data_IF_447482435939
#
_entry.id   IF_447482435939
#
_cell.length_a   1.000
_cell.length_b   1.000
_cell.length_c   1.000
_cell.angle_alpha   90.00
_cell.angle_beta   90.00
_cell.angle_gamma   90.00
#
_symmetry.space_group_name_H-M   'P 1'
#
loop_
_entity.id
_entity.type
_entity.pdbx_description
1 polymer ?
#
# COMPACT_ATOMS: atom_id res chain seq x y z
N UNK A 1 -13.99 -1.56 19.46
CA UNK A 1 -13.31 -2.43 18.45
C UNK A 1 -14.33 -3.06 17.96
N UNK A 2 -14.64 -3.20 16.79
CA UNK A 2 -15.59 -4.32 16.13
C UNK A 2 -14.70 -5.62 16.15
N UNK A 3 -15.63 -6.66 17.16
CA UNK A 3 -14.87 -7.62 17.90
C UNK A 3 -14.32 -8.67 16.12
N UNK A 4 -15.14 -8.69 15.10
CA UNK A 4 -14.93 -9.59 13.90
C UNK A 4 -13.75 -9.37 12.98
N UNK A 5 -13.03 -7.97 13.33
CA UNK A 5 -11.96 -7.80 13.01
C UNK A 5 -10.41 -7.63 13.69
N UNK A 6 -10.84 -7.94 14.68
CA UNK A 6 -9.39 -8.34 15.45
C UNK A 6 -8.76 -9.36 15.39
N UNK A 7 -7.15 -9.13 15.08
CA UNK A 7 -6.99 -10.63 14.47
C UNK A 7 -6.52 -11.94 15.68
N UNK A 8 -6.79 -12.26 15.54
CA UNK A 8 -6.94 -13.72 16.32
C UNK A 8 -4.82 -13.94 16.74
N UNK A 9 -4.80 -14.81 17.69
CA UNK A 9 -2.94 -15.06 17.68
C UNK A 9 -2.64 -15.75 17.01
N UNK A 10 -3.18 -16.79 16.53
CA UNK A 10 -2.58 -17.68 15.51
C UNK A 10 -2.25 -16.62 13.91
N UNK A 11 -3.69 -15.71 13.60
CA UNK A 11 -2.88 -15.18 12.30
C UNK A 11 -1.95 -14.04 12.61
N UNK A 12 -1.69 -12.95 14.13
CA UNK A 12 -0.74 -12.60 14.38
C UNK A 12 0.73 -13.53 13.96
N UNK A 13 0.41 -14.89 14.58
CA UNK A 13 1.44 -15.85 14.38
C UNK A 13 1.92 -15.67 12.84
N UNK A 14 1.02 -16.05 12.24
CA UNK A 14 0.94 -16.57 10.62
C UNK A 14 1.50 -15.18 10.36
N UNK A 15 1.46 -13.72 10.26
CA UNK A 15 1.81 -12.88 9.74
C UNK A 15 2.97 -13.14 10.28
N UNK A 16 3.72 -12.68 11.25
CA UNK A 16 5.27 -13.09 11.63
C UNK A 16 5.98 -14.17 11.35
N UNK A 17 5.48 -14.71 10.91
CA UNK A 17 6.09 -16.21 10.37
C UNK A 17 6.03 -15.70 8.63
N UNK A 18 4.67 -15.32 7.90
CA UNK A 18 5.01 -15.08 6.50
C UNK A 18 5.14 -13.76 6.01
N UNK A 19 5.07 -12.39 6.60
CA UNK A 19 4.72 -11.24 6.45
C UNK A 19 3.52 -10.87 5.78
N UNK A 20 2.53 -11.78 5.78
CA UNK A 20 1.27 -11.26 5.00
C UNK A 20 -0.01 -11.73 5.51
N UNK A 21 -1.13 -11.20 5.11
CA UNK A 21 -2.43 -11.78 5.91
C UNK A 21 -3.38 -11.70 4.64
N UNK A 22 -4.36 -13.22 4.41
CA UNK A 22 -5.51 -13.00 3.42
C UNK A 22 -6.56 -13.54 4.11
N UNK A 23 -7.47 -13.86 3.69
CA UNK A 23 -8.68 -14.40 4.01
C UNK A 23 -9.31 -13.66 5.18
N UNK A 24 -9.04 -12.50 4.99
CA UNK A 24 -9.57 -11.55 6.35
C UNK A 24 -11.50 -11.20 6.30
N UNK A 25 -11.95 -11.02 6.85
CA UNK A 25 -13.45 -10.36 6.96
C UNK A 25 -13.21 -9.44 5.84
N UNK A 26 -14.07 -9.21 4.93
CA UNK A 26 -14.62 -7.89 3.74
C UNK A 26 -14.49 -6.47 4.50
N UNK A 27 -13.83 -5.50 4.44
CA UNK A 27 -13.82 -4.56 4.83
C UNK A 27 -15.29 -3.60 4.64
N UNK A 28 -15.69 -3.70 2.87
CA UNK A 28 -16.66 -3.13 2.80
C UNK A 28 -17.88 -4.66 1.64
N UNK A 29 -19.18 -4.29 2.18
CA UNK A 29 -19.47 -5.19 1.34
C UNK A 29 -19.36 -5.08 -0.03
N UNK A 30 -20.06 -5.96 -1.25
CA UNK A 30 -19.62 -5.30 -2.33
C UNK A 30 -20.39 -4.58 -3.13
N UNK A 31 -22.05 -4.17 -2.40
CA UNK A 31 -22.59 -3.17 -3.07
C UNK A 31 -22.18 -1.73 -1.89
N UNK A 32 -21.40 -1.96 -0.69
CA UNK A 32 -20.98 -0.41 -0.62
C UNK A 32 -19.69 -0.57 -1.30
N UNK A 33 -18.93 -0.93 -1.65
CA UNK A 33 -17.80 -1.12 -2.80
C UNK A 33 -17.96 -0.73 -4.07
N UNK A 34 -19.04 -1.56 -4.45
CA UNK A 34 -19.72 -0.77 -5.73
C UNK A 34 -19.99 0.79 -5.43
N UNK A 35 -20.42 1.25 -4.67
CA UNK A 35 -20.61 2.71 -4.15
C UNK A 35 -19.61 3.50 -4.43
N UNK A 36 -18.78 3.23 -3.60
CA UNK A 36 -17.36 3.74 -3.55
C UNK A 36 -16.37 3.58 -4.76
N UNK A 37 -16.62 2.68 -5.67
CA UNK A 37 -16.11 2.58 -6.96
C UNK A 37 -16.75 3.26 -7.99
N UNK A 38 -18.11 4.28 -7.85
CA UNK A 38 -18.96 4.88 -8.28
C UNK A 38 -18.68 6.80 -8.23
N UNK A 39 -17.69 6.51 -7.14
CA UNK A 39 -16.88 7.80 -6.66
C UNK A 39 -15.45 7.87 -7.40
N UNK A 40 -15.25 6.88 -7.95
CA UNK A 40 -13.60 6.95 -8.39
C UNK A 40 -13.62 7.77 -9.90
N UNK A 41 -14.27 7.96 -11.08
CA UNK A 41 -13.78 8.66 -11.80
C UNK A 41 -13.88 9.94 -10.91
N UNK A 42 -14.62 10.74 -10.25
CA UNK A 42 -14.00 12.20 -10.03
C UNK A 42 -13.13 12.42 -9.44
N UNK A 43 -12.61 11.39 -8.63
CA UNK A 43 -10.73 11.58 -7.72
C UNK A 43 -10.06 11.32 -9.33
N UNK A 44 -10.45 10.48 -10.45
CA UNK A 44 -9.44 10.33 -11.31
C UNK A 44 -9.83 11.43 -12.45
N UNK A 45 -10.72 12.26 -12.18
CA UNK A 45 -10.74 13.88 -13.00
C UNK A 45 -9.89 14.91 -12.41
N UNK A 46 -9.48 14.61 -11.38
CA UNK A 46 -8.23 15.41 -11.09
C UNK A 46 -7.19 15.35 -11.70
N UNK A 47 -6.59 14.33 -12.78
CA UNK A 47 -5.30 14.05 -13.09
C UNK A 47 -5.11 15.08 -13.87
N UNK A 48 -3.65 15.36 -14.37
CA UNK A 48 -3.24 16.36 -15.42
C UNK A 48 -2.93 15.94 -16.22
N UNK A 49 -3.31 16.19 -17.33
CA UNK A 49 -2.78 16.09 -18.53
C UNK A 49 -1.07 15.38 -18.84
N UNK A 50 -1.25 14.34 -19.14
CA UNK A 50 0.20 13.51 -19.16
C UNK A 50 0.09 12.69 -17.64
N UNK A 51 -0.60 12.65 -16.46
CA UNK A 51 -0.49 12.45 -15.38
C UNK A 51 -1.17 10.74 -15.41
N UNK A 52 -1.54 9.64 -14.95
CA UNK A 52 -1.93 8.69 -14.88
C UNK A 52 -2.02 8.39 -13.64
N UNK A 53 -2.89 7.34 -13.55
CA UNK A 53 -3.40 6.33 -12.36
C UNK A 53 -2.31 6.48 -10.60
N UNK A 54 -0.80 6.58 -11.53
CA UNK A 54 0.02 6.23 -10.59
C UNK A 54 0.69 7.85 -10.20
N UNK A 55 -0.09 8.86 -10.08
CA UNK A 55 0.52 10.24 -9.87
C UNK A 55 -0.51 10.20 -8.44
N UNK A 56 -1.93 9.19 -8.88
CA UNK A 56 -2.71 9.38 -7.12
C UNK A 56 -1.70 8.72 -6.08
N UNK A 57 -1.25 9.88 -5.75
CA UNK A 57 -0.09 8.83 -4.33
C UNK A 57 -0.38 10.01 -3.09
N UNK A 58 -0.97 9.90 -2.11
CA UNK A 58 -1.03 10.82 -0.71
C UNK A 58 -2.08 11.77 -1.15
N UNK A 59 -3.03 11.45 -1.78
CA UNK A 59 -4.38 11.89 -2.33
C UNK A 59 -5.20 11.43 -1.01
N UNK A 60 -4.95 11.13 -0.34
CA UNK A 60 -6.17 10.80 1.42
C UNK A 60 -5.62 12.34 2.20
N UNK A 61 -4.31 13.20 2.29
CA UNK A 61 -4.04 14.65 2.61
C UNK A 61 -5.08 15.45 2.26
N UNK A 62 -5.71 15.21 0.88
CA UNK A 62 -6.68 15.97 0.21
C UNK A 62 -7.90 15.91 -0.06
N UNK A 63 -8.44 14.36 0.03
CA UNK A 63 -9.36 14.29 -0.12
C UNK A 63 -10.21 13.22 0.93
N UNK A 64 -11.23 13.94 1.46
CA UNK A 64 -12.06 12.88 2.33
C UNK A 64 -12.33 11.92 2.04
N UNK A 65 -12.22 11.33 0.62
CA UNK A 65 -12.99 10.20 -0.23
C UNK A 65 -12.15 8.93 0.62
N UNK A 66 -10.37 9.82 -0.09
CA UNK A 66 -9.59 8.69 0.46
C UNK A 66 -9.21 8.71 1.90
N UNK A 67 -9.20 9.52 2.52
CA UNK A 67 -9.04 9.50 3.99
C UNK A 67 -10.08 9.03 4.78
N UNK A 68 -11.09 8.62 4.62
CA UNK A 68 -12.08 7.99 5.15
C UNK A 68 -12.09 6.32 5.02
N UNK A 69 -11.76 6.14 3.62
CA UNK A 69 -11.52 4.96 3.87
C UNK A 69 -9.98 4.46 4.39
N UNK A 70 -9.04 5.56 4.73
CA UNK A 70 -7.74 4.72 5.43
C UNK A 70 -8.07 5.22 6.89
N UNK A 71 -9.11 6.06 7.13
CA UNK A 71 -9.61 5.79 8.83
C UNK A 71 -10.78 4.48 9.02
N UNK A 72 -10.90 3.71 8.56
CA UNK A 72 -12.26 2.66 8.42
C UNK A 72 -11.58 2.23 9.86
N UNK A 73 -12.72 2.27 10.61
CA UNK A 73 -12.45 1.29 12.23
C UNK A 73 -12.06 -0.22 11.98
N UNK A 74 -12.13 -0.76 10.43
CA UNK A 74 -12.37 -2.16 10.28
C UNK A 74 -10.78 -2.24 10.05
N UNK A 75 -10.61 -1.25 8.95
CA UNK A 75 -9.19 -1.52 9.13
C UNK A 75 -8.03 -1.12 9.84
N UNK A 76 -8.01 -0.28 10.48
CA UNK A 76 -7.71 -0.07 11.65
C UNK A 76 -7.48 -1.21 12.91
N UNK A 77 -8.58 -1.61 13.15
CA UNK A 77 -8.47 -2.79 13.61
C UNK A 77 -7.20 -3.88 13.49
N UNK A 78 -7.70 -3.96 12.04
CA UNK A 78 -6.50 -5.02 11.79
C UNK A 78 -5.26 -4.43 11.30
N UNK A 79 -5.19 -3.59 11.37
CA UNK A 79 -3.48 -2.74 11.58
C UNK A 79 -3.11 -3.15 13.09
N UNK A 80 -3.95 -2.37 14.17
CA UNK A 80 -3.99 -2.66 15.51
C UNK A 80 -3.54 -3.88 15.85
N UNK A 81 -3.76 -4.90 15.01
CA UNK A 81 -3.61 -6.32 15.66
C UNK A 81 -1.99 -6.74 14.94
N UNK A 82 -1.33 -5.71 14.17
CA UNK A 82 -0.08 -6.23 13.85
C UNK A 82 0.67 -5.40 14.32
N UNK A 83 0.75 -3.67 14.31
CA UNK A 83 1.71 -2.66 14.96
C UNK A 83 1.37 -2.35 16.45
N UNK A 84 0.75 -3.07 16.98
CA UNK A 84 -0.05 -2.54 18.22
C UNK A 84 -0.60 -1.05 18.36
N UNK A 85 -0.96 -0.38 19.70
CA UNK A 85 -2.00 0.32 19.75
C UNK A 85 -1.30 1.46 19.14
N UNK A 86 -0.08 1.83 19.11
CA UNK A 86 -0.11 3.73 19.04
C UNK A 86 0.66 3.28 16.82
N UNK A 87 0.17 3.60 16.31
CA UNK A 87 0.44 3.82 15.32
C UNK A 87 -0.14 5.38 13.98
N UNK A 88 -0.10 5.26 13.02
CA UNK A 88 -0.63 6.55 12.20
C UNK A 88 -0.31 5.74 11.12
N UNK A 89 -1.07 6.51 10.00
CA UNK A 89 -1.26 6.70 8.46
C UNK A 89 -0.15 7.33 7.68
N UNK A 90 0.67 7.34 6.37
CA UNK A 90 1.33 7.87 5.78
C UNK A 90 0.92 8.47 4.82
N UNK A 91 0.56 6.78 4.05
CA UNK A 91 0.79 7.07 2.60
C UNK A 91 -0.87 6.21 1.92
N UNK A 92 -0.90 6.67 0.83
CA UNK A 92 -1.81 5.63 -0.10
C UNK A 92 -1.34 6.22 -1.23
N UNK A 93 -1.49 5.10 -2.19
CA UNK A 93 -1.43 5.19 -3.59
C UNK A 93 -2.29 3.91 -4.25
N UNK A 94 -3.01 4.20 -5.50
CA UNK A 94 -3.37 4.03 -6.20
C UNK A 94 -2.98 2.47 -7.02
N UNK A 95 -3.34 1.63 -7.59
CA UNK A 95 -2.54 0.23 -8.31
C UNK A 95 -3.48 0.07 -9.45
N UNK A 96 -4.09 0.87 -10.63
CA UNK A 96 -4.77 0.24 -11.55
C UNK A 96 -4.08 -0.55 -12.57
N UNK A 97 -4.80 -1.53 -13.19
CA UNK A 97 -4.35 -2.28 -14.47
C UNK A 97 -5.18 -1.92 -15.02
N UNK A 98 -5.75 -1.67 -16.01
CA UNK A 98 -6.73 -1.50 -17.00
C UNK A 98 -6.67 -3.09 -17.98
N UNK A 99 -7.79 -3.26 -18.47
CA UNK A 99 -7.84 -4.26 -19.18
C UNK A 99 -6.45 -4.25 -20.61
N UNK A 100 -6.04 -5.22 -20.84
CA UNK A 100 -5.04 -5.55 -21.23
C UNK A 100 -3.95 -4.56 -21.50
N UNK A 101 -3.42 -4.41 -20.23
CA UNK A 101 -2.30 -3.77 -20.04
C UNK A 101 -1.11 -4.57 -19.73
N UNK A 102 0.23 -4.11 -20.19
CA UNK A 102 1.20 -4.37 -19.94
C UNK A 102 2.15 -4.11 -19.21
N UNK A 103 1.68 -2.99 -18.26
CA UNK A 103 1.87 -2.50 -16.65
C UNK A 103 2.52 -3.91 -15.94
N UNK A 104 3.20 -4.17 -15.89
CA UNK A 104 3.93 -4.85 -14.18
C UNK A 104 4.38 -4.03 -13.30
N UNK A 105 4.55 -4.53 -11.79
CA UNK A 105 4.95 -4.01 -10.62
C UNK A 105 6.61 -5.23 -10.29
N UNK A 106 7.63 -4.61 -11.29
CA UNK A 106 9.03 -5.72 -10.55
C UNK A 106 8.99 -6.48 -9.02
N UNK A 107 9.19 -7.51 -8.84
CA UNK A 107 9.40 -7.95 -7.76
C UNK A 107 10.39 -6.94 -6.70
N UNK A 108 9.71 -6.33 -5.40
CA UNK A 108 10.82 -5.31 -4.33
C UNK A 108 10.23 -5.65 -3.54
N UNK A 109 10.84 -4.38 -2.48
CA UNK A 109 10.15 -4.58 -1.36
C UNK A 109 10.07 -2.95 -0.62
N UNK A 110 8.94 -2.77 -0.30
CA UNK A 110 8.12 -1.52 -0.06
C UNK A 110 9.21 -0.65 1.01
N UNK A 111 9.82 -1.29 1.53
CA UNK A 111 11.09 -0.85 2.58
C UNK A 111 12.28 -0.18 2.36
N UNK A 112 12.82 -0.54 0.95
CA UNK A 112 13.36 -0.05 0.05
C UNK A 112 13.57 1.16 -0.26
N UNK A 113 12.17 1.74 -1.04
CA UNK A 113 11.55 3.14 -0.94
C UNK A 113 11.66 4.46 -0.20
N UNK A 114 11.24 4.05 0.89
CA UNK A 114 10.76 4.56 2.15
C UNK A 114 12.55 5.09 2.95
N UNK A 115 12.48 6.41 3.40
CA UNK A 115 13.46 6.61 3.56
C UNK A 115 13.24 6.59 5.51
N UNK A 116 12.87 5.25 5.87
CA UNK A 116 12.17 5.19 7.22
C UNK A 116 12.94 4.11 8.26
N UNK A 117 13.31 4.06 9.08
CA UNK A 117 13.66 3.87 10.77
C UNK A 117 13.03 4.03 11.71
N UNK A 118 12.82 2.56 12.74
CA UNK A 118 12.77 1.34 12.12
C UNK A 118 12.45 1.12 11.51
N UNK A 119 12.07 -0.47 10.83
CA UNK A 119 10.99 -1.23 10.05
C UNK A 119 10.29 -1.37 10.43
N UNK A 120 9.18 -0.55 10.78
CA UNK A 120 7.56 -1.57 11.62
C UNK A 120 6.41 -0.42 11.01
N UNK A 121 6.28 -0.83 9.83
CA UNK A 121 4.70 -0.50 8.96
C UNK A 121 4.21 -1.81 7.82
N UNK A 122 3.04 -1.45 7.56
CA UNK A 122 1.93 -2.51 7.40
C UNK A 122 1.31 -1.96 6.03
N UNK A 123 1.41 -2.49 5.14
CA UNK A 123 0.51 -2.37 3.39
C UNK A 123 -0.73 -2.59 4.18
N UNK A 124 -1.87 -2.02 3.84
CA UNK A 124 -2.90 -2.47 3.50
C UNK A 124 -3.60 -2.35 2.01
N UNK A 125 -3.88 -3.22 1.11
CA UNK A 125 -4.35 -3.58 0.58
C UNK A 125 -5.80 -3.93 -0.21
N UNK A 126 -6.14 -2.86 -0.12
CA UNK A 126 -7.88 -2.88 -0.55
C UNK A 126 -8.06 -2.93 -1.83
N UNK A 127 -8.89 -3.93 -1.97
CA UNK A 127 -9.56 -4.25 -3.63
C UNK A 127 -10.67 -4.11 -4.04
N UNK A 128 -10.60 -2.84 -5.08
CA UNK A 128 -11.64 -2.45 -5.20
C UNK A 128 -12.20 -2.92 -7.00
N UNK A 129 -11.82 -4.01 -7.19
CA UNK A 129 -12.16 -4.89 -7.95
C UNK A 129 -11.78 -6.26 -7.28
N UNK A 130 -12.38 -7.04 -8.46
CA UNK A 130 -12.07 -8.69 -8.14
C UNK A 130 -10.56 -8.83 -8.62
N UNK A 131 -9.89 -9.67 -7.58
CA UNK A 131 -8.13 -9.96 -8.00
C UNK A 131 -8.15 -10.96 -8.25
N UNK A 132 -7.55 -11.48 -9.22
CA UNK A 132 -7.00 -12.71 -9.04
C UNK A 132 -5.66 -12.77 -10.24
N UNK A 133 -5.37 -14.46 -10.32
CA UNK A 133 -3.93 -14.63 -11.38
C UNK A 133 -4.44 -14.11 -12.67
N UNK A 134 -5.68 -13.91 -13.03
CA UNK A 134 -5.96 -13.47 -14.87
C UNK A 134 -5.60 -11.97 -14.93
N UNK A 135 -6.04 -11.35 -14.12
CA UNK A 135 -6.21 -9.87 -14.10
C UNK A 135 -4.51 -9.07 -13.17
N UNK A 136 -3.54 -9.75 -13.25
CA UNK A 136 -2.24 -9.20 -12.80
C UNK A 136 -2.28 -9.08 -11.31
N UNK A 137 -3.27 -9.87 -10.65
CA UNK A 137 -3.06 -9.94 -8.93
C UNK A 137 -1.50 -10.43 -9.05
N UNK A 138 -1.62 -9.34 -7.38
CA UNK A 138 -0.35 -9.48 -6.90
C UNK A 138 0.46 -10.80 -6.60
N UNK A 139 2.00 -11.37 -6.70
CA UNK A 139 2.45 -12.12 -5.81
C UNK A 139 3.11 -12.02 -4.42
N UNK A 140 3.64 -12.79 -3.89
CA UNK A 140 4.17 -12.24 -2.25
C UNK A 140 4.71 -13.80 -1.67
N UNK A 141 5.88 -13.81 -1.73
CA UNK A 141 7.39 -14.26 -1.06
C UNK A 141 7.01 -14.60 0.48
N UNK A 142 6.55 -15.80 1.04
CA UNK A 142 6.32 -15.96 2.30
C UNK A 142 7.62 -16.04 2.95
N UNK A 143 7.54 -15.61 4.55
CA UNK A 143 8.77 -15.40 5.39
C UNK A 143 9.61 -14.04 4.52
N UNK A 144 9.80 -13.89 3.84
CA UNK A 144 10.79 -12.98 3.38
C UNK A 144 11.27 -11.91 3.40
N UNK A 145 10.06 -11.19 4.20
CA UNK A 145 10.55 -9.79 5.15
C UNK A 145 11.76 -10.33 6.57
N UNK A 146 11.74 -11.52 6.26
CA UNK A 146 12.68 -11.75 7.65
C UNK A 146 14.23 -11.92 7.19
N UNK A 147 14.76 -11.67 5.73
CA UNK A 147 15.77 -11.67 5.48
C UNK A 147 16.40 -9.91 5.10
N UNK A 148 15.75 -9.62 5.60
CA UNK A 148 15.99 -7.58 5.66
C UNK A 148 15.74 -7.18 4.51
N UNK A 149 16.32 -5.72 4.27
CA UNK A 149 16.45 -5.27 2.91
C UNK A 149 17.44 -5.78 1.87
N UNK A 150 17.02 -5.90 1.02
CA UNK A 150 17.51 -6.60 -0.37
C UNK A 150 18.33 -5.49 -1.18
N UNK A 151 19.07 -5.60 -2.06
CA UNK A 151 19.26 -4.51 -3.27
C UNK A 151 18.61 -4.11 -4.36
N UNK A 152 18.43 -3.12 -4.21
CA UNK A 152 17.04 -2.78 -5.76
C UNK A 152 18.25 -2.32 -6.53
N UNK A 153 17.67 -2.45 -8.15
CA UNK A 153 18.36 -1.76 -8.94
C UNK A 153 17.17 -1.76 -9.96
N UNK A 154 17.54 -0.34 -11.14
CA UNK A 154 16.92 0.15 -11.88
C UNK A 154 16.22 -0.86 -12.64
N UNK A 155 14.72 -0.69 -12.70
CA UNK A 155 14.03 -1.41 -13.49
C UNK A 155 14.34 -1.72 -15.23
N UNK A 156 14.97 -3.40 -15.84
CA UNK A 156 15.01 -3.41 -17.23
C UNK A 156 13.42 -3.35 -17.82
N UNK A 157 12.75 -3.51 -16.88
CA UNK A 157 11.20 -3.48 -17.70
C UNK A 157 11.13 -2.10 -18.17
N UNK A 158 10.45 -1.96 -19.67
CA UNK A 158 9.80 -0.30 -19.65
C UNK A 158 8.53 -0.21 -19.19
N UNK A 159 8.25 -1.81 -18.52
CA UNK A 159 6.48 -1.62 -18.42
C UNK A 159 6.38 -1.52 -16.89
N UNK A 160 7.46 -1.21 -16.56
CA UNK A 160 7.53 -1.79 -14.73
C UNK A 160 6.93 -0.60 -14.55
N UNK A 161 5.52 -0.82 -13.15
CA UNK A 161 4.88 0.92 -12.53
C UNK A 161 6.26 1.52 -11.80
N UNK A 162 7.05 0.23 -11.33
CA UNK A 162 8.08 0.63 -10.12
C UNK A 162 9.30 1.06 -10.86
N UNK A 163 10.16 2.01 -10.78
CA UNK A 163 11.57 2.20 -11.44
C UNK A 163 12.45 1.40 -10.81
N UNK A 164 12.37 0.37 -9.63
CA UNK A 164 13.28 -0.59 -9.22
C UNK A 164 12.85 -1.33 -8.77
N UNK A 165 13.53 -2.46 -9.14
CA UNK A 165 13.64 -3.92 -9.04
C UNK A 165 14.34 -4.95 -8.20
N UNK A 166 13.81 -5.55 -7.61
CA UNK A 166 15.41 -6.63 -7.04
C UNK A 166 16.32 -6.85 -8.05
N UNK A 167 17.70 -6.54 -7.11
CA UNK A 167 19.14 -6.66 -7.95
C UNK A 167 19.19 -8.03 -8.63
N UNK A 168 19.70 -8.55 -9.21
CA UNK A 168 19.88 -9.52 -10.18
C UNK A 168 20.67 -10.81 -9.26
N UNK A 169 20.54 -12.23 -9.28
CA UNK A 169 21.32 -12.84 -8.28
C UNK A 169 20.71 -13.10 -6.73
N UNK A 170 19.66 -12.12 -6.65
CA UNK A 170 19.00 -11.98 -5.27
C UNK A 170 18.69 -13.54 -5.01
N UNK A 171 18.63 -13.98 -3.89
CA UNK A 171 18.44 -15.37 -3.57
C UNK A 171 16.42 -15.28 -3.16
N UNK A 172 15.95 -15.66 -4.27
CA UNK A 172 14.61 -15.55 -4.01
C UNK A 172 14.14 -16.64 -5.02
N UNK A 173 12.87 -17.44 -4.76
CA UNK A 173 12.39 -18.05 -5.78
C UNK A 173 10.96 -18.01 -5.91
N UNK A 174 11.04 -17.19 -6.77
CA UNK A 174 9.16 -16.75 -7.80
C UNK A 174 8.22 -17.63 -7.73
N UNK A 175 8.70 -18.70 -7.41
CA UNK A 175 8.01 -19.91 -7.90
C UNK A 175 6.95 -20.47 -6.66
N UNK A 176 7.86 -20.03 -5.66
CA UNK A 176 7.22 -20.24 -4.09
C UNK A 176 6.54 -19.17 -3.50
N UNK A 177 6.19 -18.19 -4.78
CA UNK A 177 5.01 -17.19 -4.14
C UNK A 177 3.51 -17.29 -4.23
N UNK A 178 2.93 -16.59 -2.90
CA UNK A 178 1.65 -17.16 -3.02
C UNK A 178 0.79 -15.95 -4.07
N UNK A 179 0.13 -16.04 -4.61
CA UNK A 179 -0.74 -15.38 -5.11
C UNK A 179 -2.15 -15.10 -4.43
N UNK A 180 -2.02 -13.93 -4.61
CA UNK A 180 -3.30 -13.02 -3.95
C UNK A 180 -4.43 -12.90 -4.67
N UNK A 181 -5.81 -13.56 -4.10
CA UNK A 181 -6.79 -13.43 -4.75
C UNK A 181 -7.59 -12.76 -3.71
N UNK A 182 -8.66 -11.57 -4.12
CA UNK A 182 -9.30 -10.51 -3.11
C UNK A 182 -10.57 -10.57 -3.80
N UNK A 183 -11.96 -10.79 -3.45
CA UNK A 183 -12.83 -9.78 -4.02
C UNK A 183 -13.11 -8.19 -3.27
N UNK A 184 -13.67 -7.43 -4.59
CA UNK A 184 -13.76 -6.37 -3.61
C UNK A 184 -14.27 -6.15 -2.90
N UNK A 185 -14.28 -5.02 -1.77
CA UNK A 185 -13.88 -4.87 -0.47
C UNK A 185 -13.20 -5.54 0.32
N UNK A 186 -12.68 -6.46 0.29
CA UNK A 186 -11.66 -7.63 0.81
C UNK A 186 -10.66 -6.67 0.46
N UNK A 187 -9.82 -7.10 1.56
CA UNK A 187 -7.98 -6.33 2.13
C UNK A 187 -7.23 -7.42 2.18
N UNK A 188 -5.85 -7.53 1.82
CA UNK A 188 -4.56 -8.16 2.70
C UNK A 188 -4.05 -7.13 3.01
N UNK A 189 -2.94 -7.70 4.11
CA UNK A 189 -1.88 -6.83 4.77
C UNK A 189 -0.47 -7.34 4.30
N UNK A 190 0.39 -6.39 4.30
CA UNK A 190 1.78 -7.59 3.99
C UNK A 190 3.06 -6.11 5.03
N UNK A 191 4.02 -6.84 5.27
CA UNK A 191 4.79 -6.48 5.86
C UNK A 191 5.84 -5.47 4.42
N UNK A 192 5.89 -4.51 5.15
CA UNK A 192 7.13 -3.55 4.45
C UNK A 192 8.37 -4.16 3.67
N UNK A 193 8.99 -5.11 4.03
CA UNK A 193 10.10 -5.67 3.95
C UNK A 193 9.93 -7.11 2.98
N UNK A 194 8.43 -7.52 2.99
CA UNK A 194 8.17 -8.62 2.14
C UNK A 194 7.98 -8.55 0.76
N UNK A 195 8.95 -9.56 -0.12
CA UNK A 195 9.29 -9.53 -1.60
C UNK A 195 8.08 -9.70 -2.43
N UNK A 196 7.22 -8.77 -3.20
CA UNK A 196 6.60 -8.85 -3.67
C UNK A 196 5.92 -8.24 -5.49
N UNK A 197 5.28 -8.54 -6.01
CA UNK A 197 5.05 -7.72 -7.36
C UNK A 197 4.08 -8.37 -7.72
N UNK A 198 3.67 -7.86 -9.32
CA UNK A 198 2.36 -8.24 -9.49
C UNK A 198 2.71 -8.33 -11.00
N UNK A 199 2.22 -9.35 -12.22
CA UNK A 199 2.22 -9.24 -13.59
C UNK A 199 1.25 -8.63 -14.09
N UNK A 200 1.61 -8.51 -15.71
CA UNK A 200 0.74 -7.43 -16.44
C UNK A 200 -0.91 -7.88 -16.39
N UNK A 201 -1.76 -7.27 -16.52
CA UNK A 201 -2.91 -7.71 -16.76
C UNK A 201 -3.40 -7.75 -18.42
N UNK A 202 -3.44 -8.92 -18.98
CA UNK A 202 -3.88 -9.42 -20.02
C UNK A 202 -5.32 -9.86 -20.34
N UNK A 203 -6.36 -9.58 -19.21
CA UNK A 203 -7.75 -9.43 -19.40
C UNK A 203 -8.60 -8.41 -19.71
N UNK A 204 -9.98 -9.12 -19.77
CA UNK A 204 -10.94 -8.29 -20.08
C UNK A 204 -11.07 -7.61 -18.74
N UNK A 205 -10.53 -7.62 -18.49
CA UNK A 205 -10.78 -6.67 -16.61
C UNK A 205 -10.31 -5.98 -15.90
N UNK A 206 -10.60 -4.92 -15.49
CA UNK A 206 -9.68 -4.06 -14.64
C UNK A 206 -9.18 -4.31 -13.50
N UNK A 207 -7.92 -4.41 -13.06
CA UNK A 207 -7.62 -4.44 -11.80
C UNK A 207 -7.76 -3.16 -11.04
N UNK A 208 -8.72 -2.67 -9.78
CA UNK A 208 -7.91 -1.42 -9.21
C UNK A 208 -7.81 -1.94 -7.88
N UNK A 209 -6.76 -1.36 -7.08
CA UNK A 209 -6.77 -1.50 -5.86
C UNK A 209 -6.09 -0.47 -4.95
N UNK A 210 -6.32 -0.02 -3.83
CA UNK A 210 -5.77 1.08 -3.32
C UNK A 210 -4.79 0.63 -1.89
N UNK A 211 -3.81 0.70 -2.12
CA UNK A 211 -2.51 1.06 -0.53
C UNK A 211 -3.21 2.15 0.45
N UNK A 212 -2.95 1.56 1.73
CA UNK A 212 -2.82 2.38 2.70
C UNK A 212 -1.60 1.99 3.71
N UNK A 213 -0.44 2.68 3.90
CA UNK A 213 0.24 1.99 4.19
C UNK A 213 0.21 3.03 6.18
N UNK A 214 0.61 2.11 7.15
CA UNK A 214 0.94 2.54 8.32
C UNK A 214 1.69 2.00 8.85
N UNK A 215 2.14 3.14 10.55
CA UNK A 215 3.83 2.90 10.92
C UNK A 215 3.53 3.00 12.25
N UNK A 216 4.00 1.95 13.21
CA UNK A 216 4.05 2.38 14.54
C UNK A 216 5.01 4.03 15.03
N UNK A 217 4.34 4.33 15.92
CA UNK A 217 4.98 6.26 16.02
C UNK A 217 6.30 5.61 16.82
N UNK A 218 6.48 4.63 16.83
CA UNK A 218 8.15 4.69 16.48
C UNK A 218 8.92 5.12 15.51
N UNK A 219 8.52 5.24 14.72
CA UNK A 219 9.35 4.99 12.77
C UNK A 219 9.15 6.88 12.77
N UNK A 220 10.32 7.00 12.48
CA UNK A 220 10.58 8.32 11.47
C UNK A 220 11.18 8.50 10.47
N UNK A 221 10.33 9.05 9.91
CA UNK A 221 10.82 9.29 8.33
C UNK A 221 12.16 10.38 8.11
N UNK A 222 13.07 10.59 7.29
CA UNK A 222 13.89 11.59 6.96
C UNK A 222 13.47 12.26 6.28
N UNK A 223 13.09 13.37 6.51
CA UNK A 223 12.92 14.90 6.28
C UNK A 223 13.54 15.36 5.40
N UNK A 224 15.00 15.50 5.53
CA UNK A 224 15.46 15.56 4.18
C UNK A 224 15.23 15.31 2.98
N UNK A 225 14.88 13.84 2.64
CA UNK A 225 14.79 13.25 1.87
C UNK A 225 13.36 13.58 1.01
N UNK A 226 12.47 13.33 2.29
CA UNK A 226 10.95 13.52 1.75
C UNK A 226 10.42 14.73 2.71
N UNK A 227 10.53 15.70 2.58
CA UNK A 227 9.79 17.20 2.93
C UNK A 227 8.57 17.31 2.95
N UNK A 228 7.83 16.54 2.41
CA UNK A 228 6.54 16.18 2.53
C UNK A 228 5.41 15.71 3.29
N UNK A 229 6.42 14.99 4.06
CA UNK A 229 5.81 13.80 4.66
C UNK A 229 5.13 14.42 5.89
N UNK A 230 4.31 13.27 6.35
CA UNK A 230 2.96 13.79 6.96
C UNK A 230 2.17 12.32 7.60
N UNK A 231 2.03 13.05 9.26
CA UNK A 231 1.47 11.66 9.83
C UNK A 231 0.00 11.79 10.11
N UNK A 232 -0.68 10.44 10.15
CA UNK A 232 -2.15 11.12 10.58
C UNK A 232 -2.73 9.93 11.56
N UNK A 233 -2.01 10.01 12.76
CA UNK A 233 -2.75 9.49 14.25
C UNK A 233 -3.72 8.33 14.10
N UNK A 234 -3.82 7.38 13.47
CA UNK A 234 -5.25 6.80 13.92
C UNK A 234 -5.76 5.91 15.21
N UNK A 235 -4.47 5.34 15.82
CA UNK A 235 -4.71 5.34 17.74
C UNK A 235 -3.70 5.46 18.51
N UNK A 236 -4.01 5.12 19.44
CA UNK A 236 -3.02 5.47 20.56
C UNK A 236 -2.27 6.48 20.92
N UNK A 237 -1.32 7.09 21.09
CA UNK A 237 -0.74 8.01 21.68
C UNK A 237 0.64 7.71 20.42
N UNK A 238 1.56 9.12 20.14
CA UNK A 238 2.21 9.31 19.53
C UNK A 238 3.76 10.04 20.79
N UNK A 239 3.76 9.33 21.73
CA UNK A 239 5.07 9.70 22.53
C UNK A 239 6.36 9.92 21.97
N UNK A 240 6.70 9.68 20.69
CA UNK A 240 7.71 9.89 20.09
C UNK A 240 7.96 11.33 19.48
N UNK A 241 7.14 11.53 18.92
CA UNK A 241 6.78 12.57 17.98
C UNK A 241 7.93 13.31 17.05
N UNK A 242 8.25 12.06 16.60
CA UNK A 242 9.24 12.30 15.32
C UNK A 242 8.84 12.94 13.94
N UNK A 243 7.46 12.80 13.61
CA UNK A 243 7.34 13.29 12.10
C UNK A 243 6.08 14.21 11.85
N UNK A 244 6.03 14.93 11.27
CA UNK A 244 5.43 16.35 11.47
C UNK A 244 3.61 15.95 11.06
N UNK A 245 2.57 16.11 11.60
CA UNK A 245 0.96 15.71 11.67
C UNK A 245 0.65 16.56 10.22
N UNK A 246 -0.11 15.81 9.25
CA UNK A 246 -1.35 16.23 8.31
C UNK A 246 -2.74 17.07 9.21
N UNK A 247 -3.18 18.15 8.34
CA UNK A 247 -4.51 18.12 8.83
C UNK A 247 -5.77 17.54 7.87
N UNK A 248 -6.63 16.69 8.67
CA UNK A 248 -7.53 16.03 7.85
C UNK A 248 -8.10 16.83 6.84
N UNK A 249 -8.39 16.39 5.54
CA UNK A 249 -8.58 17.04 4.77
C UNK A 249 -10.52 17.33 4.93
N UNK A 250 -11.20 18.56 4.32
CA UNK A 250 -12.45 19.13 4.39
C UNK A 250 -13.13 18.91 2.86
N UNK A 251 -12.32 18.80 1.95
CA UNK A 251 -12.86 18.49 0.19
C UNK A 251 -12.83 17.35 0.37
N UNK A 252 -14.47 16.58 -0.11
CA UNK A 252 -14.74 15.13 -1.09
C UNK A 252 -13.48 14.84 -2.22
N UNK A 253 -13.33 15.61 -2.79
CA UNK A 253 -12.18 15.24 -4.04
C UNK A 253 -10.94 16.10 -3.63
N UNK A 254 -9.72 16.16 -3.94
CA UNK A 254 -8.93 17.08 -3.78
C UNK A 254 -7.33 16.32 -4.01
N UNK A 255 -6.83 16.89 -5.05
CA UNK A 255 -5.28 16.43 -4.96
C UNK A 255 -3.97 17.71 -4.51
N UNK A 256 -2.82 16.93 -3.87
CA UNK A 256 -1.56 17.43 -3.38
C UNK A 256 -1.55 18.30 -4.27
N UNK A 257 -0.79 19.71 -3.65
CA UNK A 257 -0.58 20.65 -4.58
C UNK A 257 1.10 20.57 -4.61
N UNK A 258 1.85 19.03 -4.16
CA UNK A 258 2.85 18.91 -4.45
C UNK A 258 3.39 17.15 -5.26
N UNK A 259 4.43 16.47 -5.96
CA UNK A 259 4.52 15.38 -6.15
C UNK A 259 5.16 15.08 -5.08
N UNK A 260 4.61 13.76 -4.27
CA UNK A 260 5.78 13.04 -3.57
C UNK A 260 6.95 12.71 -4.25
N UNK A 261 8.19 12.81 -3.36
CA UNK A 261 9.54 13.07 -3.85
C UNK A 261 9.81 11.26 -4.06
N UNK A 262 9.85 10.64 -5.27
CA UNK A 262 10.87 9.58 -5.22
C UNK A 262 11.94 9.48 -5.00
N UNK A 263 12.24 8.29 -4.30
CA UNK A 263 13.60 8.31 -3.71
C UNK A 263 14.87 8.05 -4.89
N UNK A 264 14.78 7.83 -6.21
CA UNK A 264 15.36 7.74 -7.37
C UNK A 264 15.73 9.38 -7.14
N UNK A 265 14.90 10.49 -7.12
CA UNK A 265 15.49 11.72 -6.98
C UNK A 265 15.86 12.19 -6.11
N UNK A 266 16.06 11.80 -4.08
CA UNK A 266 16.80 11.87 -3.37
C UNK A 266 18.08 11.01 -3.76
N UNK A 267 18.44 10.15 -4.52
CA UNK A 267 19.53 9.07 -4.39
C UNK A 267 20.60 9.75 -4.73
N UNK A 268 20.27 11.34 -5.86
CA UNK A 268 21.05 12.29 -6.82
C UNK A 268 21.72 13.73 -6.10
N UNK A 269 21.37 13.78 -4.79
CA UNK A 269 21.67 14.74 -3.95
C UNK A 269 23.06 14.17 -3.94
#
# INVERSE_FOLDING_TARGET
>A
MNASYRLTPAQQQFYADNGYLLGLPPIYTREEMARINEELPNLLALLQPGETTKDIREWHETSTYLFEIAMNPKILDLVEGILGPNFYCWASNFFIKDPHTLSTVGWHQDSYYWPMAPHNSVTVWLAFDDVDEVNGGMKLLPGSHKGGVIKHRRSKETSSVLTLELEDGSDFHADNAVQFRLKAGECSLHDDRAIHGSPANPSGRRRAGLTLRYSGTNVKNDLAVNPNFKIYLCRGVDEFKHNPYGTPPTQRYGRPNFKPVSIEEAGKS
#
